data_IF_059273130887
#
_entry.id   IF_059273130887
#
_cell.length_a   1.000
_cell.length_b   1.000
_cell.length_c   1.000
_cell.angle_alpha   90.00
_cell.angle_beta   90.00
_cell.angle_gamma   90.00
#
_symmetry.space_group_name_H-M   'P 1'
#
loop_
_entity.id
_entity.type
_entity.pdbx_description
1 polymer ?
#
# COMPACT_ATOMS: atom_id res chain seq x y z
N UNK A 1 -4.78 -7.01 -10.70
CA UNK A 1 -3.37 -6.25 -10.44
C UNK A 1 -2.68 -7.39 -10.97
N UNK A 2 -1.87 -7.06 -11.62
CA UNK A 2 -0.88 -8.52 -11.78
C UNK A 2 0.27 -9.06 -10.32
N UNK A 3 0.04 -10.30 -10.05
CA UNK A 3 1.22 -10.92 -9.19
C UNK A 3 2.16 -9.84 -8.38
N UNK A 4 3.09 -9.65 -8.96
CA UNK A 4 4.13 -8.22 -8.53
C UNK A 4 3.33 -7.07 -8.27
N UNK A 5 2.51 -6.59 -8.80
CA UNK A 5 1.59 -5.29 -8.01
C UNK A 5 1.36 -5.79 -6.47
N UNK A 6 0.58 -7.01 -6.26
CA UNK A 6 0.10 -7.61 -5.26
C UNK A 6 1.14 -7.54 -4.30
N UNK A 7 2.47 -8.26 -4.61
CA UNK A 7 3.27 -8.57 -3.64
C UNK A 7 4.12 -7.16 -3.02
N UNK A 8 4.09 -6.05 -3.68
CA UNK A 8 4.56 -4.81 -3.84
C UNK A 8 3.51 -3.93 -2.88
N UNK A 9 2.54 -3.64 -3.27
CA UNK A 9 1.77 -3.38 -2.43
C UNK A 9 1.31 -3.82 -0.87
N UNK A 10 1.07 -5.31 -0.94
CA UNK A 10 1.88 -5.90 0.87
C UNK A 10 2.92 -5.32 1.48
N UNK A 11 3.99 -5.49 0.72
CA UNK A 11 5.31 -4.97 1.18
C UNK A 11 5.53 -3.15 2.15
N UNK A 12 4.62 -2.52 0.99
CA UNK A 12 4.23 -1.24 1.78
C UNK A 12 3.43 -1.01 2.50
N UNK A 13 2.26 -1.49 2.64
CA UNK A 13 1.16 -1.79 3.63
C UNK A 13 1.82 -1.71 5.05
N UNK A 14 2.42 -2.97 4.77
CA UNK A 14 3.40 -3.43 5.93
C UNK A 14 4.03 -2.92 6.49
N UNK A 15 5.29 -2.32 5.61
CA UNK A 15 6.03 -1.14 6.01
C UNK A 15 5.34 0.09 6.55
N UNK A 16 4.45 0.36 6.39
CA UNK A 16 2.93 1.66 7.19
C UNK A 16 2.84 1.27 8.26
N UNK A 17 2.45 -0.12 8.60
CA UNK A 17 2.41 -0.57 9.95
C UNK A 17 2.95 -0.60 10.77
N UNK A 18 4.22 -0.95 10.28
CA UNK A 18 5.39 -1.07 10.78
C UNK A 18 6.14 0.32 11.68
N UNK A 19 5.47 1.43 10.57
CA UNK A 19 5.70 2.98 10.95
C UNK A 19 4.81 3.63 11.37
N UNK A 20 3.56 3.07 11.84
CA UNK A 20 2.73 3.74 12.91
C UNK A 20 1.84 4.20 12.02
N UNK A 21 2.36 4.59 10.83
CA UNK A 21 1.33 5.32 10.17
C UNK A 21 0.03 5.21 9.57
N UNK A 22 -0.20 3.64 9.67
CA UNK A 22 -1.75 3.78 9.16
C UNK A 22 -2.00 2.32 10.87
N UNK A 23 -3.60 2.22 10.37
CA UNK A 23 -3.65 1.33 11.39
C UNK A 23 -5.15 0.47 10.47
N UNK A 24 -5.38 -0.76 11.49
CA UNK A 24 -7.07 -1.39 10.73
C UNK A 24 -8.22 -0.46 11.27
N UNK A 25 -8.92 -0.37 10.23
CA UNK A 25 -10.18 0.12 10.53
C UNK A 25 -11.19 -0.34 10.26
N UNK A 26 -12.22 -0.40 11.46
CA UNK A 26 -13.59 -0.66 10.92
C UNK A 26 -14.45 -0.41 10.58
N UNK A 27 -14.11 1.19 9.76
CA UNK A 27 -15.18 1.82 9.13
C UNK A 27 -15.95 1.38 7.97
N UNK A 28 -17.32 1.78 7.48
CA UNK A 28 -18.25 0.99 6.98
C UNK A 28 -17.92 1.96 5.13
N UNK A 29 -16.82 2.98 5.64
CA UNK A 29 -16.28 3.73 4.11
C UNK A 29 -14.78 3.44 3.64
N UNK A 30 -14.94 3.43 2.18
CA UNK A 30 -13.13 2.92 2.03
C UNK A 30 -12.87 4.07 1.05
N UNK A 31 -11.64 4.12 0.62
CA UNK A 31 -11.33 4.53 -0.62
C UNK A 31 -9.97 4.23 -1.37
N UNK A 32 -10.44 3.77 -2.66
CA UNK A 32 -9.47 3.37 -3.46
C UNK A 32 -8.18 3.67 -3.48
N UNK A 33 -7.10 3.14 -3.00
CA UNK A 33 -5.85 3.13 -3.69
C UNK A 33 -5.05 3.22 -5.08
N UNK A 34 -4.31 3.82 -5.22
CA UNK A 34 -3.10 3.79 -6.66
C UNK A 34 -2.07 3.48 -6.51
N UNK A 35 -0.94 2.33 -6.84
CA UNK A 35 0.29 2.32 -6.76
C UNK A 35 0.79 3.39 -8.31
N UNK A 36 1.84 4.13 -7.80
CA UNK A 36 2.81 4.68 -8.84
C UNK A 36 4.02 4.40 -8.95
N UNK A 37 4.78 4.44 -9.77
CA UNK A 37 6.27 4.07 -9.59
C UNK A 37 6.75 5.52 -9.75
N UNK A 38 7.69 5.82 -8.98
CA UNK A 38 7.98 7.16 -8.31
C UNK A 38 9.58 7.32 -9.38
N UNK A 39 10.50 8.47 -9.63
CA UNK A 39 10.64 8.22 -10.77
C UNK A 39 12.36 7.71 -10.40
N UNK A 40 12.67 7.68 -9.36
CA UNK A 40 13.61 7.06 -9.21
C UNK A 40 13.51 5.20 -9.28
N UNK A 41 13.17 5.28 -9.78
CA UNK A 41 12.13 3.79 -10.15
C UNK A 41 11.73 2.55 -9.29
N UNK A 42 11.93 3.17 -8.08
CA UNK A 42 10.92 2.44 -7.17
C UNK A 42 9.42 2.62 -7.32
N UNK A 43 8.82 1.41 -7.30
CA UNK A 43 7.51 1.59 -7.16
C UNK A 43 6.92 1.54 -5.47
#
# INVERSE_FOLDING_TARGET
MSALELSELKKQHEELLEKRFVRPSISPWGAPVLLVKKKDGSM
#
